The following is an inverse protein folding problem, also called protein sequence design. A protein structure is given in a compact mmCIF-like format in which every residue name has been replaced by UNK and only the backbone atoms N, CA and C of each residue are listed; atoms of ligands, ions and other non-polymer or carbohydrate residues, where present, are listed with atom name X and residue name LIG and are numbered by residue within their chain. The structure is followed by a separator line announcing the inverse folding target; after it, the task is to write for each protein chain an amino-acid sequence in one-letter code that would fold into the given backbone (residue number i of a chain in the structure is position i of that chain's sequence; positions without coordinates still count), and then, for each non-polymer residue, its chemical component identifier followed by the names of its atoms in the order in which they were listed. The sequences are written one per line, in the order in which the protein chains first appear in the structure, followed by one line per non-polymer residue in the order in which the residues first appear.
data_IF_293101627815
#
_entry.id   IF_293101627815
#
_cell.length_a   1.000
_cell.length_b   1.000
_cell.length_c   1.000
_cell.angle_alpha   90.00
_cell.angle_beta   90.00
_cell.angle_gamma   90.00
#
_symmetry.space_group_name_H-M   'P 1'
#
loop_
_entity.id
_entity.type
_entity.pdbx_description
1 polymer ?
#
# COMPACT_ATOMS: atom_id res chain seq x y z
N UNK A 1 34.23 58.73 20.93
CA UNK A 1 33.93 58.41 20.17
C UNK A 1 33.91 56.85 19.93
N UNK A 2 33.11 56.24 20.85
CA UNK A 2 33.40 54.81 20.24
C UNK A 2 32.73 53.73 19.23
N UNK A 3 34.19 52.94 18.35
CA UNK A 3 33.76 52.64 16.92
C UNK A 3 33.04 50.92 17.68
N UNK A 4 31.97 50.72 17.45
CA UNK A 4 31.00 49.77 17.64
C UNK A 4 31.32 48.72 16.92
N UNK A 5 32.52 47.58 16.75
CA UNK A 5 33.05 46.35 15.98
C UNK A 5 30.98 45.70 16.34
N UNK A 6 30.41 45.89 14.98
CA UNK A 6 29.72 44.91 15.07
C UNK A 6 30.32 43.18 14.43
N UNK A 7 30.68 42.27 15.35
CA UNK A 7 30.54 40.80 15.03
C UNK A 7 29.46 40.23 14.65
N UNK A 8 29.84 40.05 13.43
CA UNK A 8 28.61 39.44 12.34
C UNK A 8 29.19 37.92 12.89
N UNK A 9 28.31 37.53 13.77
CA UNK A 9 28.34 36.31 14.09
C UNK A 9 28.22 35.26 12.92
N UNK A 10 29.09 34.52 12.44
CA UNK A 10 28.39 33.53 11.08
C UNK A 10 28.34 32.26 11.68
N UNK A 11 26.85 32.10 11.69
CA UNK A 11 25.99 30.72 11.86
C UNK A 11 26.50 29.86 10.79
N UNK A 12 27.74 29.29 11.25
CA UNK A 12 27.85 28.10 10.53
C UNK A 12 26.65 26.89 10.86
N UNK A 13 25.53 26.89 9.98
CA UNK A 13 24.92 25.93 9.77
C UNK A 13 25.27 24.36 9.99
N UNK A 14 26.08 23.96 10.61
CA UNK A 14 25.99 22.75 9.82
C UNK A 14 24.80 21.79 9.45
N UNK A 15 24.65 21.47 8.08
CA UNK A 15 23.97 20.95 7.76
C UNK A 15 24.32 19.24 7.75
N UNK A 16 24.05 18.35 9.02
CA UNK A 16 24.12 17.28 9.58
C UNK A 16 23.20 16.55 7.96
N UNK A 17 23.60 16.70 7.18
CA UNK A 17 23.61 15.47 5.87
C UNK A 17 24.01 14.15 6.96
N UNK A 18 22.95 13.68 7.82
CA UNK A 18 22.74 12.39 7.88
C UNK A 18 23.10 10.92 6.86
N UNK A 19 24.01 11.00 6.76
CA UNK A 19 24.46 9.56 5.89
C UNK A 19 23.75 8.53 6.58
N UNK A 20 22.54 8.63 6.12
CA UNK A 20 21.72 7.34 6.39
C UNK A 20 21.96 7.08 4.94
N UNK A 21 22.18 5.36 4.62
CA UNK A 21 22.29 4.41 3.53
C UNK A 21 21.85 5.33 2.34
N UNK A 22 22.13 5.49 1.21
CA UNK A 22 21.66 6.83 0.65
C UNK A 22 20.54 6.03 -0.23
N UNK A 23 20.12 4.70 0.12
CA UNK A 23 19.39 3.84 -0.59
C UNK A 23 18.07 3.89 -0.66
N UNK A 24 17.60 4.12 0.47
CA UNK A 24 15.72 4.11 0.48
C UNK A 24 15.55 4.21 1.81
N UNK A 25 14.30 4.19 1.93
CA UNK A 25 13.03 4.26 3.07
C UNK A 25 13.70 3.19 3.54
N UNK A 26 13.46 3.44 5.16
CA UNK A 26 14.03 2.37 6.22
C UNK A 26 12.48 1.30 5.81
N UNK A 27 12.98 -0.08 6.66
CA UNK A 27 12.23 -1.14 6.31
C UNK A 27 10.80 -0.72 6.58
N UNK A 28 10.82 -0.08 7.96
CA UNK A 28 9.71 0.52 8.95
C UNK A 28 8.39 1.17 7.77
N UNK A 29 9.21 2.28 7.20
CA UNK A 29 8.49 2.90 6.46
C UNK A 29 7.88 2.52 5.57
N UNK A 30 8.32 1.69 4.52
CA UNK A 30 8.19 0.78 3.70
C UNK A 30 7.22 -0.06 3.86
N UNK A 31 7.03 -0.68 4.93
CA UNK A 31 6.13 -1.44 5.80
C UNK A 31 4.65 -0.47 6.26
N UNK A 32 4.82 0.77 6.52
CA UNK A 32 3.73 2.05 7.12
C UNK A 32 3.23 2.35 5.87
N UNK A 33 3.79 2.54 4.16
CA UNK A 33 3.30 2.95 3.45
C UNK A 33 2.25 1.30 2.86
N UNK A 34 3.06 0.46 2.99
CA UNK A 34 2.12 -1.05 2.79
C UNK A 34 1.35 -0.80 3.51
N UNK A 35 0.93 -0.87 4.61
CA UNK A 35 -0.38 -0.99 5.36
C UNK A 35 -1.30 0.46 5.23
N UNK A 36 -0.73 1.52 4.92
CA UNK A 36 -1.77 2.79 4.85
C UNK A 36 -2.86 1.95 3.57
N UNK A 37 -1.60 1.96 2.22
CA UNK A 37 -2.29 1.82 0.76
C UNK A 37 -3.59 0.38 0.86
N UNK A 38 -2.95 -0.77 1.84
CA UNK A 38 -3.83 -1.83 2.32
C UNK A 38 -5.27 -1.19 2.73
N UNK A 39 -5.12 -0.51 4.10
CA UNK A 39 -6.41 0.20 4.39
C UNK A 39 -7.09 1.23 3.07
N UNK A 40 -6.16 1.66 2.57
CA UNK A 40 -7.11 2.58 1.97
C UNK A 40 -8.10 1.68 0.46
N UNK A 41 -7.06 0.62 -0.09
CA UNK A 41 -7.73 0.13 -0.99
C UNK A 41 -9.03 -0.56 -0.32
N UNK A 42 -8.76 -1.35 1.13
CA UNK A 42 -10.17 -1.66 1.72
C UNK A 42 -11.37 -1.07 1.66
N UNK A 43 -11.11 -0.03 2.40
CA UNK A 43 -12.00 1.31 2.46
C UNK A 43 -12.32 1.41 1.19
N UNK A 44 -11.67 1.92 -0.19
CA UNK A 44 -12.31 1.66 -1.54
C UNK A 44 -12.98 0.69 -2.23
N UNK A 45 -12.79 -0.59 -1.86
CA UNK A 45 -13.48 -1.61 -2.01
C UNK A 45 -15.30 -1.65 -1.35
N UNK A 46 -16.01 -1.17 -1.68
CA UNK A 46 -17.51 -1.65 -0.99
C UNK A 46 -18.10 -2.81 -1.62
N UNK A 47 -18.13 -3.57 -0.91
CA UNK A 47 -19.23 -5.03 -1.34
C UNK A 47 -20.62 -4.70 -1.56
N UNK A 48 -20.93 -3.76 -0.96
CA UNK A 48 -22.29 -3.50 -1.04
C UNK A 48 -22.83 -2.62 -1.97
N UNK A 49 -24.67 -3.48 -2.14
CA UNK A 49 -25.22 -2.14 -3.32
C UNK A 49 -25.36 -3.03 -4.89
N UNK A 50 -24.98 -3.84 -4.92
CA UNK A 50 -24.91 -5.09 -5.97
C UNK A 50 -26.28 -5.72 -5.55
N UNK A 51 -27.04 -6.11 -6.73
CA UNK A 51 -28.56 -6.55 -6.99
C UNK A 51 -28.44 -7.84 -7.50
N UNK A 52 -26.71 -8.60 -8.29
CA UNK A 52 -26.69 -9.67 -8.59
C UNK A 52 -25.61 -10.10 -8.34
N UNK A 53 -24.71 -11.22 -8.68
CA UNK A 53 -23.47 -11.58 -8.82
C UNK A 53 -22.63 -11.10 -9.70
N UNK A 54 -23.44 -10.54 -10.94
CA UNK A 54 -22.40 -10.38 -12.19
C UNK A 54 -22.27 -8.81 -12.33
N UNK A 55 -22.63 -8.24 -11.41
CA UNK A 55 -22.20 -6.70 -10.72
C UNK A 55 -21.11 -6.91 -9.81
N UNK A 56 -20.71 -8.07 -8.98
CA UNK A 56 -19.68 -7.97 -8.48
C UNK A 56 -18.23 -8.30 -9.20
N UNK A 57 -17.15 -7.33 -8.49
CA UNK A 57 -15.72 -7.77 -8.97
C UNK A 57 -15.02 -8.34 -7.85
N UNK A 58 -13.63 -9.06 -8.27
CA UNK A 58 -12.62 -9.75 -7.64
C UNK A 58 -11.66 -9.25 -8.28
N UNK A 59 -10.72 -9.06 -7.66
CA UNK A 59 -9.36 -9.07 -7.81
C UNK A 59 -8.25 -9.45 -6.90
N UNK A 60 -7.00 -9.34 -6.90
CA UNK A 60 -5.74 -10.15 -6.36
C UNK A 60 -5.76 -8.64 -5.44
N UNK A 61 -4.88 -9.05 -3.92
CA UNK A 61 -4.58 -8.10 -2.48
C UNK A 61 -3.45 -8.49 -2.42
N UNK A 62 -2.72 -7.53 -2.50
CA UNK A 62 -1.04 -7.24 -1.69
C UNK A 62 0.11 -8.28 -2.82
N UNK A 63 0.66 -8.52 -2.22
CA UNK A 63 2.03 -9.53 -3.23
C UNK A 63 2.43 -10.63 -2.12
N UNK A 64 2.75 -11.41 -2.65
CA UNK A 64 3.85 -12.65 -1.67
C UNK A 64 4.85 -12.84 -2.32
N UNK A 65 6.03 -12.93 -1.36
CA UNK A 65 7.46 -13.08 -1.99
C UNK A 65 7.43 -13.94 -3.06
N UNK A 66 7.15 -14.82 -3.30
CA UNK A 66 7.09 -15.77 -4.51
C UNK A 66 6.02 -15.24 -5.87
N UNK A 67 5.77 -14.37 -5.47
CA UNK A 67 5.32 -13.19 -6.61
C UNK A 67 3.53 -13.75 -6.55
N UNK A 68 2.64 -13.15 -7.01
CA UNK A 68 1.39 -13.32 -6.71
C UNK A 68 0.38 -12.27 -5.73
N UNK A 69 -0.80 -12.31 -5.53
CA UNK A 69 -1.21 -11.79 -4.95
C UNK A 69 -1.42 -12.74 -3.39
N UNK A 70 -1.46 -12.09 -2.22
CA UNK A 70 -1.36 -12.99 -0.61
C UNK A 70 -2.88 -13.21 -0.36
N UNK A 71 -3.68 -12.37 -0.92
CA UNK A 71 -5.11 -12.76 -0.86
C UNK A 71 -6.54 -12.21 -2.09
N UNK A 72 -7.57 -12.40 -1.94
CA UNK A 72 -8.26 -11.39 -2.86
C UNK A 72 -9.29 -10.87 -1.95
N UNK A 73 -10.03 -9.95 -2.73
CA UNK A 73 -10.63 -8.84 -2.04
C UNK A 73 -11.72 -8.64 -3.42
N UNK A 74 -13.51 -8.74 -3.15
CA UNK A 74 -14.76 -8.55 -4.03
C UNK A 74 -15.18 -6.95 -3.33
N UNK A 75 -15.95 -6.95 -4.44
CA UNK A 75 -16.29 -5.03 -4.17
C UNK A 75 -17.87 -5.18 -5.40
N UNK A 76 -18.62 -4.43 -5.07
CA UNK A 76 -19.72 -3.88 -5.52
C UNK A 76 -19.26 -2.81 -6.78
N UNK A 77 -19.16 -3.34 -8.41
CA UNK A 77 -18.80 -2.03 -9.43
C UNK A 77 -19.73 -1.18 -9.25
N UNK A 78 -21.18 -1.49 -9.23
CA UNK A 78 -21.98 0.22 -9.20
C UNK A 78 -21.68 1.06 -8.28
N UNK A 79 -21.09 0.97 -6.82
CA UNK A 79 -20.71 1.29 -5.56
C UNK A 79 -19.46 1.64 -5.38
N UNK A 80 -18.37 1.06 -6.01
CA UNK A 80 -17.13 1.37 -5.91
C UNK A 80 -16.50 2.27 -6.92
N UNK A 81 -15.77 2.98 -6.95
CA UNK A 81 -14.76 4.11 -7.62
C UNK A 81 -13.48 2.69 -7.88
N UNK A 82 -13.94 2.24 -9.38
CA UNK A 82 -13.23 0.88 -9.67
C UNK A 82 -11.54 1.75 -10.19
N UNK A 83 -11.66 2.33 -10.67
CA UNK A 83 -10.70 3.09 -11.40
C UNK A 83 -9.62 3.62 -10.12
N UNK A 84 -10.24 4.13 -8.99
CA UNK A 84 -9.43 4.67 -7.80
C UNK A 84 -8.83 3.52 -7.25
N UNK A 85 -9.70 2.88 -6.94
CA UNK A 85 -9.30 1.47 -6.24
C UNK A 85 -8.40 0.33 -6.69
N UNK A 86 -8.47 0.11 -8.23
CA UNK A 86 -7.30 -0.15 -9.08
C UNK A 86 -5.86 0.41 -8.90
N UNK A 87 -6.37 1.47 -8.96
CA UNK A 87 -4.28 2.18 -8.67
C UNK A 87 -4.01 1.74 -7.51
N UNK A 88 -5.13 1.92 -6.37
CA UNK A 88 -4.52 1.36 -4.73
C UNK A 88 -3.95 -0.09 -4.88
N UNK A 89 -4.58 -0.48 -5.97
CA UNK A 89 -4.60 -2.23 -5.40
C UNK A 89 -2.74 -2.45 -6.48
N UNK A 90 -2.47 -1.69 -7.01
CA UNK A 90 -1.35 -1.49 -8.05
C UNK A 90 -0.48 -1.20 -6.84
N UNK A 91 -0.33 0.54 -6.69
CA UNK A 91 0.49 0.55 -5.64
C UNK A 91 0.71 -0.34 -4.45
N UNK A 92 -0.36 -1.08 -3.74
CA UNK A 92 0.06 -1.82 -2.72
C UNK A 92 0.73 -3.07 -3.34
N UNK A 93 0.30 -3.13 -4.04
CA UNK A 93 1.64 -4.43 -4.56
C UNK A 93 3.01 -4.08 -4.79
N UNK A 94 3.25 -3.26 -5.47
CA UNK A 94 4.47 -2.69 -5.50
C UNK A 94 4.83 -2.56 -4.33
N UNK A 95 4.42 -1.65 -3.07
CA UNK A 95 4.49 -1.41 -1.64
C UNK A 95 4.86 -2.77 -1.01
N UNK A 96 4.33 -3.58 -1.09
CA UNK A 96 4.54 -4.41 -0.31
C UNK A 96 5.64 -5.46 -0.84
N UNK A 97 6.20 -5.23 -2.05
CA UNK A 97 7.19 -6.38 -2.47
C UNK A 97 8.32 -5.24 -2.25
N UNK A 98 8.16 -4.16 -2.56
CA UNK A 98 9.51 -3.42 -2.13
C UNK A 98 10.08 -3.62 -0.63
N UNK A 99 9.09 -3.61 0.36
CA UNK A 99 9.34 -3.96 1.80
C UNK A 99 9.71 -5.52 2.09
N UNK A 100 9.21 -6.61 1.35
CA UNK A 100 9.53 -7.50 1.80
C UNK A 100 10.83 -7.99 0.97
N UNK A 101 11.47 -7.22 -0.39
CA UNK A 101 12.97 -7.18 -0.24
C UNK A 101 13.62 -7.05 1.00
N UNK A 102 13.42 -5.48 1.01
CA UNK A 102 13.82 -4.54 1.92
C UNK A 102 14.24 -5.79 3.43
N UNK A 103 13.01 -6.51 3.77
CA UNK A 103 13.63 -7.26 4.91
C UNK A 103 14.27 -8.77 4.65
N UNK A 104 14.09 -8.98 3.75
CA UNK A 104 14.56 -10.06 2.74
C UNK A 104 13.82 -11.31 3.29
N UNK A 105 12.22 -10.80 3.08
CA UNK A 105 11.13 -12.01 3.70
C UNK A 105 11.19 -13.26 2.48
N UNK A 106 10.96 -14.30 2.83
CA UNK A 106 11.05 -15.67 1.79
C UNK A 106 9.84 -16.28 2.58
N UNK A 107 8.95 -16.37 1.72
CA UNK A 107 7.66 -17.63 1.83
C UNK A 107 7.59 -18.81 1.43
N UNK A 108 7.04 -20.02 1.74
CA UNK A 108 6.75 -21.17 1.31
C UNK A 108 6.16 -21.33 0.30
N UNK A 109 6.23 -20.57 -0.77
CA UNK A 109 5.35 -20.05 -1.92
C UNK A 109 4.17 -20.72 -2.72
N UNK A 110 3.54 -21.45 -1.42
CA UNK A 110 2.30 -21.73 -1.60
C UNK A 110 1.34 -20.59 -2.40
N UNK A 111 0.64 -21.52 -3.04
CA UNK A 111 -0.13 -20.90 -4.16
C UNK A 111 -1.31 -19.92 -3.59
N UNK A 112 -1.65 -18.62 -3.68
CA UNK A 112 -3.12 -17.91 -2.77
C UNK A 112 -4.02 -18.71 -4.12
N UNK A 113 -5.45 -19.62 -3.83
CA UNK A 113 -6.43 -19.87 -4.41
C UNK A 113 -7.08 -18.49 -4.81
N UNK A 114 -7.48 -18.43 -6.01
CA UNK A 114 -8.60 -17.91 -6.57
C UNK A 114 -9.92 -18.70 -6.12
N UNK A 115 -10.79 -17.37 -5.16
CA UNK A 115 -12.06 -17.71 -4.57
C UNK A 115 -12.67 -17.69 -5.73
N UNK A 116 -13.92 -17.88 -5.34
CA UNK A 116 -15.06 -17.85 -6.52
C UNK A 116 -16.20 -16.61 -6.01
N UNK A 117 -16.34 -15.94 -6.66
CA UNK A 117 -17.63 -14.45 -6.27
C UNK A 117 -18.66 -15.15 -6.15
N UNK A 118 -19.24 -14.86 -5.24
CA UNK A 118 -20.54 -14.83 -4.83
C UNK A 118 -20.92 -13.31 -3.68
N UNK A 119 -22.32 -13.43 -4.41
CA UNK A 119 -23.61 -12.25 -4.05
C UNK A 119 -24.04 -13.04 -3.34
N UNK A 120 -24.17 -12.43 -1.11
CA UNK A 120 -24.68 -13.06 -0.53
C UNK A 120 -25.09 -11.87 0.26
N UNK A 121 -26.66 -12.04 0.81
CA UNK A 121 -27.41 -10.66 1.93
C UNK A 121 -26.80 -9.97 1.40
N UNK A 122 -27.07 -9.45 0.14
CA UNK A 122 -27.00 -7.84 -0.51
C UNK A 122 -25.29 -7.77 -0.76
N UNK A 123 -24.25 -8.60 -0.31
CA UNK A 123 -23.09 -8.42 -0.20
C UNK A 123 -22.12 -8.82 -1.18
N UNK A 124 -21.13 -8.30 -1.76
CA UNK A 124 -20.26 -9.65 -3.05
C UNK A 124 -18.91 -9.64 -2.46
N UNK A 125 -18.69 -11.11 -2.32
CA UNK A 125 -18.11 -11.96 -1.50
C UNK A 125 -17.23 -12.73 -1.89
N UNK A 126 -15.77 -12.94 -1.34
CA UNK A 126 -14.78 -13.83 -2.01
C UNK A 126 -14.23 -15.18 -1.12
N UNK A 127 -15.38 -16.30 -1.53
CA UNK A 127 -15.08 -16.94 -0.67
C UNK A 127 -14.60 -18.50 -1.61
#
# INVERSE_FOLDING_TARGET
MASQAIQLGTWVVALLMGAGGADGESASKLKQRADTLASEARALANPSGCEKVEECELAGFGHKPCGGPREYIAWCSRTTDVKTLRARLEALEKAEKAWQEAVGLKSNCGLTRKPRLRWEAGQCRAR
#
